data_IF_036817597998
#
_entry.id   IF_036817597998
#
_cell.length_a   1.000
_cell.length_b   1.000
_cell.length_c   1.000
_cell.angle_alpha   90.00
_cell.angle_beta   90.00
_cell.angle_gamma   90.00
#
_symmetry.space_group_name_H-M   'P 1'
#
loop_
_entity.id
_entity.type
_entity.pdbx_description
1 polymer ?
#
# COMPACT_ATOMS: atom_id res chain seq x y z
N UNK A 1 16.04 -49.84 12.92
CA UNK A 1 16.60 -49.04 11.66
C UNK A 1 15.62 -48.09 12.16
N UNK A 2 15.81 -46.66 12.96
CA UNK A 2 15.74 -45.53 12.89
C UNK A 2 15.75 -44.76 11.28
N UNK A 3 14.47 -44.60 10.63
CA UNK A 3 14.60 -43.86 9.59
C UNK A 3 14.54 -42.27 9.95
N UNK A 4 14.99 -41.76 9.75
CA UNK A 4 15.90 -40.08 9.76
C UNK A 4 14.68 -39.57 9.16
N UNK A 5 13.68 -38.47 10.21
CA UNK A 5 12.67 -38.09 9.86
C UNK A 5 13.10 -37.37 8.78
N UNK A 6 12.40 -37.44 7.58
CA UNK A 6 12.29 -36.48 6.46
C UNK A 6 12.10 -35.28 6.50
N UNK A 7 13.47 -34.61 6.02
CA UNK A 7 13.57 -33.41 6.21
C UNK A 7 12.53 -32.44 5.37
N UNK A 8 11.51 -31.53 6.07
CA UNK A 8 9.97 -31.13 5.41
C UNK A 8 11.08 -29.96 4.44
N UNK A 9 10.54 -29.91 3.28
CA UNK A 9 10.95 -29.01 2.11
C UNK A 9 11.20 -27.51 2.41
N UNK A 10 11.72 -26.39 2.00
CA UNK A 10 11.63 -25.29 2.59
C UNK A 10 10.32 -24.50 2.44
N UNK A 11 9.77 -23.87 3.01
CA UNK A 11 8.65 -23.00 2.49
C UNK A 11 9.25 -21.84 1.12
N UNK A 12 7.51 -22.38 0.90
CA UNK A 12 7.64 -21.24 -0.41
C UNK A 12 7.99 -20.15 -0.38
N UNK A 13 8.99 -19.35 -1.25
CA UNK A 13 9.54 -18.24 -1.30
C UNK A 13 8.36 -17.11 -1.97
N UNK A 14 8.61 -15.66 -1.06
CA UNK A 14 7.57 -14.76 -1.19
C UNK A 14 8.39 -13.83 -2.74
N UNK A 15 7.75 -13.56 -3.47
CA UNK A 15 8.14 -12.46 -4.72
C UNK A 15 8.71 -11.24 -4.57
N UNK A 16 9.69 -10.83 -3.68
CA UNK A 16 9.61 -9.65 -3.24
C UNK A 16 9.90 -7.79 -3.87
N UNK A 17 9.75 -8.50 -4.91
CA UNK A 17 9.74 -7.44 -5.79
C UNK A 17 8.64 -7.03 -5.91
N UNK A 18 7.44 -8.24 -6.14
CA UNK A 18 6.24 -7.88 -6.21
C UNK A 18 5.55 -7.13 -5.03
N UNK A 19 5.58 -7.83 -3.87
CA UNK A 19 5.71 -7.08 -2.61
C UNK A 19 5.93 -5.66 -2.65
N UNK A 20 7.33 -5.27 -2.30
CA UNK A 20 7.61 -4.27 -2.41
C UNK A 20 7.15 -3.20 -3.39
N UNK A 21 6.41 -3.45 -4.69
CA UNK A 21 5.76 -2.81 -5.42
C UNK A 21 4.48 -2.06 -5.04
N UNK A 22 3.80 -3.44 -4.28
CA UNK A 22 2.54 -3.72 -3.60
C UNK A 22 2.25 -2.37 -2.75
N UNK A 23 3.61 -2.32 -1.98
CA UNK A 23 3.69 -1.37 -0.65
C UNK A 23 3.93 -0.21 -1.12
N UNK A 24 4.58 0.00 -2.41
CA UNK A 24 5.46 1.17 -2.65
C UNK A 24 4.30 2.11 -3.45
N UNK A 25 3.61 1.32 -4.28
CA UNK A 25 2.84 2.45 -5.15
C UNK A 25 1.22 3.09 -4.47
N UNK A 26 0.45 2.82 -3.33
CA UNK A 26 -0.21 3.39 -3.00
C UNK A 26 0.12 4.86 -2.19
N UNK A 27 1.31 4.73 -1.24
CA UNK A 27 2.28 5.84 -0.66
C UNK A 27 2.70 7.03 -2.20
N UNK A 28 3.11 6.20 -2.84
CA UNK A 28 3.83 7.03 -4.31
C UNK A 28 2.97 8.02 -5.27
N UNK A 29 1.79 6.93 -5.41
CA UNK A 29 0.48 7.86 -5.98
C UNK A 29 0.31 8.85 -5.23
N UNK A 30 -0.40 8.66 -3.90
CA UNK A 30 -0.55 9.58 -2.55
C UNK A 30 0.39 10.91 -3.18
N UNK A 31 1.44 10.79 -3.16
CA UNK A 31 2.29 11.68 -3.03
C UNK A 31 2.95 12.68 -4.35
N UNK A 32 3.14 11.85 -5.29
CA UNK A 32 3.52 12.06 -6.66
C UNK A 32 1.75 13.59 -6.89
N UNK A 33 0.81 12.76 -6.66
CA UNK A 33 -0.48 13.41 -7.04
C UNK A 33 -0.72 14.73 -6.19
N UNK A 34 -0.17 14.55 -4.79
CA UNK A 34 -0.65 15.72 -4.26
C UNK A 34 0.58 16.31 -4.96
N UNK A 35 1.43 16.38 -5.04
CA UNK A 35 2.56 17.15 -5.55
C UNK A 35 1.90 18.00 -6.75
N UNK A 36 1.84 16.73 -8.13
CA UNK A 36 0.96 17.73 -9.44
C UNK A 36 0.21 18.45 -8.94
N UNK A 37 -1.02 18.34 -8.11
CA UNK A 37 -2.22 19.14 -7.90
C UNK A 37 -1.50 20.01 -7.19
N UNK A 38 -0.70 19.73 -6.13
CA UNK A 38 -0.02 21.72 -6.05
C UNK A 38 0.59 22.54 -6.59
N UNK A 39 1.25 21.72 -7.62
CA UNK A 39 1.49 22.55 -8.88
C UNK A 39 0.75 22.88 -9.97
N UNK A 40 -0.33 22.26 -10.74
CA UNK A 40 -1.59 22.92 -11.27
C UNK A 40 -2.49 23.92 -10.23
N UNK A 41 -3.02 23.34 -9.54
CA UNK A 41 -3.85 24.25 -9.18
C UNK A 41 -3.19 25.13 -7.65
N UNK A 42 -3.25 26.69 -8.43
CA UNK A 42 -3.01 27.84 -7.03
C UNK A 42 -4.10 27.46 -6.23
N UNK A 43 -3.72 28.54 -4.97
CA UNK A 43 -3.88 28.91 -3.52
C UNK A 43 -5.25 28.69 -3.30
N UNK A 44 -6.28 29.14 -4.61
CA UNK A 44 -7.50 29.48 -4.55
C UNK A 44 -8.35 28.32 -4.71
N UNK A 45 -7.85 27.24 -5.13
CA UNK A 45 -8.91 26.16 -5.44
C UNK A 45 -8.20 24.94 -4.78
N UNK A 46 -7.08 24.56 -4.54
CA UNK A 46 -6.54 23.86 -3.65
C UNK A 46 -6.88 22.84 -3.00
N UNK A 47 -7.55 23.44 -1.88
CA UNK A 47 -8.21 22.71 -0.79
C UNK A 47 -9.16 21.69 -1.78
N UNK A 48 -10.23 22.01 -2.32
CA UNK A 48 -11.22 21.49 -3.03
C UNK A 48 -10.81 20.47 -3.74
N UNK A 49 -9.55 21.11 -4.84
CA UNK A 49 -9.27 19.41 -5.97
C UNK A 49 -8.36 18.56 -4.64
N UNK A 50 -7.16 18.46 -3.94
CA UNK A 50 -7.06 17.90 -3.18
C UNK A 50 -7.88 17.06 -2.46
N UNK A 51 -9.07 17.21 -2.14
CA UNK A 51 -10.30 16.05 -1.61
C UNK A 51 -10.20 15.01 -2.87
N UNK A 52 -10.19 15.39 -4.03
CA UNK A 52 -10.37 14.20 -5.03
C UNK A 52 -8.97 13.07 -4.72
N UNK A 53 -7.48 13.61 -4.56
CA UNK A 53 -6.89 12.42 -3.56
C UNK A 53 -6.96 11.55 -2.78
N UNK A 54 -7.87 11.80 -1.88
CA UNK A 54 -8.64 10.50 -0.91
C UNK A 54 -9.40 9.42 -1.80
N UNK A 55 -10.36 9.58 -2.80
CA UNK A 55 -10.82 8.38 -3.59
C UNK A 55 -9.82 8.18 -4.66
N UNK A 56 -9.04 8.19 -4.83
CA UNK A 56 -8.25 8.13 -5.75
C UNK A 56 -6.83 7.32 -4.86
N UNK A 57 -6.34 8.03 -3.27
CA UNK A 57 -5.82 7.08 -2.44
C UNK A 57 -6.75 5.78 -2.65
N UNK A 58 -7.80 5.69 -1.98
CA UNK A 58 -8.14 4.45 -1.56
C UNK A 58 -8.56 3.78 -2.57
N UNK A 59 -8.77 3.85 -3.95
CA UNK A 59 -8.97 3.10 -5.11
C UNK A 59 -7.59 2.44 -5.32
N UNK A 60 -6.56 3.11 -5.23
CA UNK A 60 -4.89 2.52 -5.47
C UNK A 60 -4.73 1.29 -4.16
N UNK A 61 -5.22 1.78 -3.01
CA UNK A 61 -4.87 0.82 -1.71
C UNK A 61 -5.36 -0.40 -1.82
N UNK A 62 -6.65 -0.20 -2.55
CA UNK A 62 -7.35 -1.12 -2.72
C UNK A 62 -7.04 -2.38 -3.98
N UNK A 63 -7.00 -1.48 -5.36
CA UNK A 63 -6.28 -2.24 -6.52
C UNK A 63 -4.91 -2.94 -6.13
N UNK A 64 -4.17 -2.24 -5.44
CA UNK A 64 -3.02 -2.80 -4.86
C UNK A 64 -2.71 -4.23 -3.65
N UNK A 65 -4.45 -3.89 -2.66
CA UNK A 65 -4.47 -5.14 -1.74
C UNK A 65 -4.60 -6.67 -2.81
N UNK A 66 -5.61 -6.21 -3.69
CA UNK A 66 -5.60 -7.43 -4.57
C UNK A 66 -4.20 -8.35 -4.92
N UNK A 67 -3.81 -7.34 -5.18
CA UNK A 67 -2.42 -8.04 -6.08
C UNK A 67 -1.58 -8.11 -4.59
N UNK A 68 -1.21 -7.83 -3.23
CA UNK A 68 -0.61 -8.28 -2.16
C UNK A 68 -1.21 -9.13 -1.67
N UNK A 69 -3.00 -9.51 -1.94
CA UNK A 69 -3.38 -10.99 -1.38
C UNK A 69 -2.96 -12.03 -2.29
N UNK A 70 -3.11 -11.69 -3.52
CA UNK A 70 -2.62 -12.70 -4.82
C UNK A 70 -0.98 -13.30 -4.32
N UNK A 71 0.26 -12.29 -3.84
CA UNK A 71 1.24 -12.34 -3.50
C UNK A 71 1.62 -13.26 -2.13
N UNK A 72 0.88 -12.60 -1.28
CA UNK A 72 0.58 -13.77 -0.13
C UNK A 72 0.47 -14.84 -0.12
N UNK A 73 -0.87 -15.15 -0.74
CA UNK A 73 -1.28 -16.54 -1.05
C UNK A 73 -0.53 -17.63 -1.30
N UNK A 74 0.59 -17.22 -2.01
CA UNK A 74 1.83 -18.67 -2.19
C UNK A 74 2.19 -19.50 -0.61
N UNK A 75 2.38 -18.48 0.33
CA UNK A 75 2.97 -18.88 1.83
C UNK A 75 1.85 -18.76 2.74
N UNK A 76 0.92 -17.80 2.99
CA UNK A 76 -0.15 -18.19 3.74
C UNK A 76 -1.66 -18.54 3.31
N UNK A 77 -2.26 -18.99 4.16
CA UNK A 77 -3.84 -19.13 3.74
C UNK A 77 -4.53 -19.36 4.96
N UNK A 78 -5.75 -19.08 4.91
CA UNK A 78 -6.53 -18.98 6.05
C UNK A 78 -6.60 -17.64 6.45
N UNK A 79 -6.61 -17.67 7.68
CA UNK A 79 -7.12 -16.85 8.76
C UNK A 79 -5.24 -15.46 8.80
N UNK A 80 -4.45 -16.27 8.78
CA UNK A 80 -3.53 -15.43 8.94
C UNK A 80 -2.98 -14.59 7.71
N UNK A 81 -4.24 -14.85 6.26
CA UNK A 81 -4.07 -14.21 5.05
C UNK A 81 -4.85 -12.96 5.73
N UNK A 82 -6.05 -13.08 5.74
CA UNK A 82 -7.20 -12.36 6.50
C UNK A 82 -6.71 -11.15 7.41
N UNK A 83 -5.29 -11.73 8.15
CA UNK A 83 -5.18 -10.75 9.17
C UNK A 83 -3.87 -9.88 8.80
N UNK A 84 -2.91 -10.29 7.79
CA UNK A 84 -2.27 -9.06 7.17
C UNK A 84 -2.44 -8.67 5.69
N UNK A 85 -3.82 -8.51 5.19
CA UNK A 85 -4.34 -8.16 4.56
C UNK A 85 -5.16 -7.16 4.94
N UNK A 86 -5.85 -7.16 6.54
CA UNK A 86 -6.19 -5.97 7.08
C UNK A 86 -5.02 -4.87 7.20
N UNK A 87 -3.47 -5.37 7.98
CA UNK A 87 -2.68 -4.94 8.48
C UNK A 87 -2.30 -4.01 7.31
N UNK A 88 -2.01 -4.70 6.05
CA UNK A 88 -1.89 -3.78 4.96
C UNK A 88 -2.91 -2.79 4.75
N UNK A 89 -4.11 -2.98 4.36
CA UNK A 89 -5.08 -2.24 4.26
C UNK A 89 -5.01 -0.83 5.01
N UNK A 90 -4.90 -1.02 6.74
CA UNK A 90 -5.13 -0.14 7.75
C UNK A 90 -3.69 0.65 7.91
N UNK A 91 -2.56 0.02 7.47
CA UNK A 91 -1.16 0.42 7.32
C UNK A 91 -0.98 1.81 5.95
N UNK A 92 -1.47 1.05 5.09
CA UNK A 92 -1.80 1.93 3.81
C UNK A 92 -2.52 3.40 3.62
N UNK A 93 -3.65 3.10 4.47
CA UNK A 93 -4.81 3.84 5.08
C UNK A 93 -3.78 5.08 5.47
N UNK A 94 -3.21 4.73 6.94
CA UNK A 94 -2.27 5.54 7.71
C UNK A 94 -0.93 6.32 7.21
N UNK A 95 -0.56 5.55 6.18
CA UNK A 95 0.52 6.04 5.59
C UNK A 95 0.08 6.96 4.24
N UNK A 96 -0.56 7.14 3.68
CA UNK A 96 -1.33 7.68 2.68
C UNK A 96 -1.73 9.21 3.25
N UNK A 97 -2.60 8.90 4.63
CA UNK A 97 -3.09 9.72 5.59
C UNK A 97 -1.81 10.80 5.78
N UNK A 98 -0.90 10.09 6.35
CA UNK A 98 0.21 11.12 6.80
C UNK A 98 0.54 11.72 5.84
N UNK A 99 1.45 11.34 4.46
CA UNK A 99 1.82 11.84 3.48
C UNK A 99 0.98 12.99 2.78
N UNK A 100 -0.08 12.66 2.56
CA UNK A 100 -1.34 13.74 2.22
C UNK A 100 -1.59 14.86 3.13
N UNK A 101 -1.61 14.73 4.38
CA UNK A 101 -1.54 15.59 5.31
C UNK A 101 0.07 16.77 5.71
N UNK A 102 0.87 15.65 5.57
CA UNK A 102 2.48 16.18 5.50
C UNK A 102 2.55 17.22 3.97
N UNK A 103 1.98 16.86 3.27
CA UNK A 103 1.93 18.04 1.95
C UNK A 103 1.28 19.05 2.02
N UNK A 104 0.48 18.90 2.65
CA UNK A 104 -0.54 20.41 2.78
C UNK A 104 0.62 21.36 3.48
N UNK A 105 1.27 21.09 4.82
CA UNK A 105 1.88 21.67 5.84
C UNK A 105 2.82 21.91 4.82
N UNK A 106 3.94 21.40 3.84
CA UNK A 106 4.80 22.03 3.13
C UNK A 106 4.56 23.09 2.24
N UNK A 107 3.51 22.65 1.66
CA UNK A 107 2.89 24.12 0.85
C UNK A 107 2.38 25.36 1.30
N UNK A 108 1.92 24.78 2.46
CA UNK A 108 0.98 26.07 2.91
C UNK A 108 2.17 27.16 3.58
N UNK A 109 3.76 26.86 3.61
CA UNK A 109 4.83 27.81 4.26
C UNK A 109 4.83 28.92 3.03
#
# INVERSE_FOLDING_TARGET
MNEAPEIPAPPPEIPRKSLWTTLAIPPAITTIGTLVMSMIFGSRNYGAEMLWMLPIGLIAIITCLVFFVRVFRIRYRGRTLVLTSIGYFLGQVILCLCLWFGSCMVVLQ
#
